data_IF_381343924424
#
_entry.id   IF_381343924424
#
_cell.length_a   1.000
_cell.length_b   1.000
_cell.length_c   1.000
_cell.angle_alpha   90.00
_cell.angle_beta   90.00
_cell.angle_gamma   90.00
#
_symmetry.space_group_name_H-M   'P 1'
#
loop_
_entity.id
_entity.type
_entity.pdbx_description
1 polymer ?
#
# COMPACT_ATOMS: atom_id res chain seq x y z
N UNK A 1 9.91 1.87 -7.18
CA UNK A 1 9.04 1.14 -6.63
C UNK A 1 7.99 1.94 -6.45
N UNK A 2 6.34 1.66 -6.49
CA UNK A 2 5.24 2.41 -6.64
C UNK A 2 4.68 1.40 -5.44
N UNK A 3 2.95 1.50 -5.00
CA UNK A 3 2.52 1.30 -4.27
C UNK A 3 1.33 1.75 -5.06
N UNK A 4 -0.19 0.72 -5.03
CA UNK A 4 -1.65 0.91 -5.66
C UNK A 4 -2.68 2.03 -4.94
N UNK A 5 -3.15 2.71 -5.29
CA UNK A 5 -4.33 4.10 -4.88
C UNK A 5 -4.89 3.27 -3.54
N UNK A 6 -5.19 1.70 -3.84
CA UNK A 6 -6.05 0.77 -2.92
C UNK A 6 -4.75 0.62 -1.94
N UNK A 7 -3.85 0.67 -1.52
CA UNK A 7 -2.59 -0.01 -1.03
C UNK A 7 -2.57 -1.31 -0.48
N UNK A 8 -2.99 -2.09 -1.39
CA UNK A 8 -3.06 -3.57 -1.65
C UNK A 8 -1.68 -4.41 -2.27
N UNK A 9 -1.44 -3.74 -3.35
CA UNK A 9 -0.55 -4.37 -3.98
C UNK A 9 0.36 -3.24 -4.35
N UNK A 10 1.86 -3.46 -4.14
CA UNK A 10 3.05 -3.19 -4.31
C UNK A 10 4.26 -3.66 -5.52
N UNK A 11 4.35 -2.49 -6.41
CA UNK A 11 5.81 -3.02 -7.05
C UNK A 11 6.94 -2.47 -6.66
N UNK A 12 7.97 -3.78 -6.97
CA UNK A 12 9.39 -3.24 -6.69
C UNK A 12 10.09 -3.55 -7.95
N UNK A 13 11.33 -2.70 -8.07
CA UNK A 13 12.26 -3.08 -9.06
C UNK A 13 13.61 -3.24 -8.30
N UNK A 14 14.38 -4.08 -9.11
CA UNK A 14 15.92 -4.12 -8.13
C UNK A 14 16.72 -4.00 -9.78
N UNK A 15 18.28 -4.16 -9.17
CA UNK A 15 19.43 -3.99 -10.25
C UNK A 15 18.98 -5.60 -10.67
N UNK A 16 18.66 -6.39 -9.75
CA UNK A 16 18.96 -8.05 -10.12
C UNK A 16 18.13 -7.74 -11.48
N UNK A 17 17.30 -7.33 -12.47
CA UNK A 17 16.67 -7.38 -13.30
C UNK A 17 15.07 -7.67 -13.13
N UNK A 18 14.66 -7.99 -12.18
CA UNK A 18 13.49 -8.41 -11.45
C UNK A 18 12.27 -7.46 -10.80
N UNK A 19 11.40 -7.03 -11.63
CA UNK A 19 10.04 -6.62 -11.19
C UNK A 19 9.75 -7.83 -10.23
N UNK A 20 9.21 -7.34 -8.91
CA UNK A 20 8.62 -8.58 -8.13
C UNK A 20 7.36 -7.59 -7.20
N UNK A 21 5.71 -7.72 -7.47
CA UNK A 21 5.15 -7.59 -7.08
C UNK A 21 4.24 -8.24 -5.45
N UNK A 22 4.40 -6.98 -5.12
CA UNK A 22 4.20 -7.23 -3.23
C UNK A 22 2.83 -7.73 -2.90
N UNK A 23 1.84 -8.54 -2.35
CA UNK A 23 0.77 -8.11 -1.23
C UNK A 23 1.04 -7.35 -0.23
N UNK A 24 0.69 -6.40 -0.08
CA UNK A 24 1.12 -5.36 1.33
C UNK A 24 0.86 -5.71 2.55
N UNK A 25 -0.16 -6.31 2.64
CA UNK A 25 -1.55 -6.81 3.86
C UNK A 25 -0.62 -8.07 4.16
N UNK A 26 -0.19 -8.73 3.39
CA UNK A 26 0.44 -10.37 3.36
C UNK A 26 1.90 -10.56 4.00
N UNK A 27 2.19 -9.32 2.80
CA UNK A 27 4.01 -9.10 3.07
C UNK A 27 4.54 -10.45 2.53
N UNK A 28 3.79 -10.97 1.21
CA UNK A 28 4.09 -11.89 0.43
C UNK A 28 4.60 -11.66 -1.11
N UNK A 29 5.93 -11.95 -1.50
CA UNK A 29 5.75 -11.61 -2.91
C UNK A 29 4.91 -12.88 -3.86
N UNK A 30 4.43 -12.07 -4.62
CA UNK A 30 3.18 -12.89 -5.40
C UNK A 30 4.01 -13.00 -6.83
N UNK A 31 4.65 -12.17 -7.48
CA UNK A 31 5.38 -12.74 -8.82
C UNK A 31 6.24 -12.42 -8.87
N UNK A 32 7.66 -12.92 -9.98
CA UNK A 32 8.25 -12.15 -9.78
C UNK A 32 8.55 -12.05 -11.65
N UNK A 33 9.20 -11.20 -12.14
CA UNK A 33 9.09 -10.98 -13.69
C UNK A 33 10.08 -10.20 -14.01
N UNK A 34 10.96 -11.53 -14.84
CA UNK A 34 12.33 -11.04 -15.11
C UNK A 34 12.54 -10.24 -16.42
N UNK A 35 13.39 -9.11 -16.11
CA UNK A 35 13.25 -8.28 -17.40
C UNK A 35 14.91 -7.99 -17.68
N UNK A 36 14.57 -7.62 -19.54
CA UNK A 36 15.88 -7.74 -20.19
C UNK A 36 17.11 -7.07 -19.86
N UNK A 37 16.50 -5.75 -18.77
CA UNK A 37 17.58 -4.87 -18.63
C UNK A 37 17.43 -4.04 -17.24
N UNK A 38 18.22 -3.66 -16.72
CA UNK A 38 18.29 -3.08 -14.87
C UNK A 38 17.12 -2.32 -15.36
N UNK A 39 15.89 -2.16 -14.44
CA UNK A 39 15.21 -0.88 -14.47
C UNK A 39 15.24 0.14 -13.62
N UNK A 40 15.03 1.44 -13.86
CA UNK A 40 15.38 2.68 -13.38
C UNK A 40 14.22 2.88 -12.14
N UNK A 41 12.75 3.39 -12.97
CA UNK A 41 11.57 3.51 -12.80
C UNK A 41 10.50 2.76 -12.91
N UNK A 42 9.58 2.19 -11.97
CA UNK A 42 8.03 1.60 -11.87
C UNK A 42 6.84 2.74 -11.58
N UNK A 43 5.64 2.78 -12.09
CA UNK A 43 4.92 3.53 -11.81
C UNK A 43 3.19 2.67 -12.27
N UNK A 44 2.14 2.62 -11.31
CA UNK A 44 1.18 1.56 -11.27
C UNK A 44 -0.03 2.59 -11.37
N UNK A 45 -0.41 2.06 -12.52
CA UNK A 45 -2.21 2.87 -12.99
C UNK A 45 -3.34 2.61 -11.27
N UNK A 46 -4.22 3.55 -11.75
CA UNK A 46 -5.53 3.17 -10.93
C UNK A 46 -6.18 1.99 -11.21
N UNK A 47 -6.04 1.60 -12.51
CA UNK A 47 -6.84 -0.06 -12.92
C UNK A 47 -5.28 -0.86 -12.84
N UNK A 48 -4.44 -0.65 -11.87
CA UNK A 48 -3.57 -1.49 -11.74
C UNK A 48 -2.41 -2.06 -12.70
N UNK A 49 -2.53 -1.47 -13.99
CA UNK A 49 -1.86 -1.00 -15.33
C UNK A 49 -0.12 -0.40 -14.65
N UNK A 50 1.44 -1.69 -15.04
CA UNK A 50 2.41 -1.42 -14.56
C UNK A 50 3.15 -1.04 -15.37
N UNK A 51 3.40 0.40 -15.67
CA UNK A 51 4.31 1.08 -16.61
C UNK A 51 6.18 0.66 -15.93
N UNK A 52 6.87 -0.04 -16.13
CA UNK A 52 8.42 -0.22 -16.53
C UNK A 52 9.73 0.67 -17.22
N UNK A 53 10.29 1.12 -16.65
CA UNK A 53 11.34 2.24 -17.58
C UNK A 53 12.19 1.20 -17.52
N UNK A 54 12.86 0.75 -18.74
CA UNK A 54 14.39 -0.16 -18.89
C UNK A 54 15.28 0.46 -20.10
N UNK A 55 16.24 1.57 -19.51
CA UNK A 55 16.98 2.32 -20.11
C UNK A 55 16.24 3.26 -20.90
N UNK A 56 15.96 3.42 -21.63
CA UNK A 56 15.33 4.44 -22.67
C UNK A 56 13.86 4.13 -23.50
N UNK A 57 13.38 2.67 -22.97
CA UNK A 57 12.21 2.26 -23.47
C UNK A 57 11.30 2.07 -22.08
N UNK A 58 10.28 2.83 -22.42
CA UNK A 58 8.92 2.43 -21.29
C UNK A 58 7.95 1.17 -21.70
N UNK A 59 7.91 0.27 -21.01
CA UNK A 59 6.93 -1.15 -21.24
C UNK A 59 6.25 -1.30 -19.89
N UNK A 60 4.68 -1.64 -20.31
CA UNK A 60 3.83 -1.53 -19.92
C UNK A 60 2.83 -2.79 -19.81
N UNK A 61 2.76 -3.16 -18.64
CA UNK A 61 2.45 -4.70 -18.17
C UNK A 61 0.55 -4.52 -17.69
N UNK A 62 -0.03 -4.80 -18.43
CA UNK A 62 -1.57 -5.43 -17.77
C UNK A 62 -1.39 -6.40 -16.71
N UNK A 63 -2.24 -7.04 -15.97
CA UNK A 63 -2.59 -7.66 -14.73
C UNK A 63 -1.66 -8.45 -14.53
N UNK A 64 -0.26 -8.04 -14.09
CA UNK A 64 0.72 -8.44 -13.38
C UNK A 64 0.19 -8.86 -12.07
N UNK A 65 -0.67 -8.61 -11.35
CA UNK A 65 -0.72 -8.91 -9.99
C UNK A 65 -1.92 -10.63 -10.30
N UNK A 66 -2.28 -10.91 -11.86
CA UNK A 66 -2.94 -12.06 -12.04
C UNK A 66 -1.87 -13.00 -11.96
N UNK A 67 -0.79 -12.83 -12.64
CA UNK A 67 0.95 -13.64 -13.06
C UNK A 67 0.42 -14.22 -13.98
N UNK A 68 -0.78 -13.58 -15.16
CA UNK A 68 -0.85 -13.88 -16.52
C UNK A 68 -0.15 -13.21 -17.54
N UNK A 69 0.87 -12.16 -17.23
CA UNK A 69 1.66 -11.50 -17.82
C UNK A 69 3.17 -12.14 -18.48
N UNK A 70 2.68 -12.51 -19.68
CA UNK A 70 3.97 -12.80 -20.33
C UNK A 70 4.75 -11.53 -21.31
N UNK A 71 3.78 -11.14 -21.90
CA UNK A 71 4.28 -9.56 -23.18
C UNK A 71 3.74 -8.40 -22.17
N UNK A 72 4.67 -7.56 -22.87
CA UNK A 72 4.52 -6.42 -22.89
C UNK A 72 3.41 -5.85 -23.43
N UNK A 73 1.88 -5.60 -22.81
CA UNK A 73 1.05 -4.16 -23.08
C UNK A 73 1.22 -3.53 -24.27
N UNK A 74 1.97 -2.50 -24.11
CA UNK A 74 2.47 -1.01 -24.59
C UNK A 74 4.22 -0.95 -24.43
N UNK A 75 4.83 -1.00 -25.66
CA UNK A 75 6.29 -0.59 -25.14
C UNK A 75 6.60 0.38 -26.31
N UNK A 76 6.95 1.38 -25.62
CA UNK A 76 7.67 2.85 -26.42
C UNK A 76 9.01 2.71 -26.15
N UNK A 77 9.88 3.56 -27.26
CA UNK A 77 11.34 3.70 -27.43
C UNK A 77 11.47 5.28 -27.57
N UNK A 78 12.00 6.18 -26.39
CA UNK A 78 12.43 7.45 -26.37
C UNK A 78 13.73 7.76 -26.71
N UNK A 79 14.21 8.99 -27.05
CA UNK A 79 15.44 9.16 -27.37
C UNK A 79 16.43 9.19 -26.77
N UNK A 80 16.50 9.17 -25.32
CA UNK A 80 16.88 9.62 -24.02
C UNK A 80 16.55 8.27 -22.74
N UNK A 81 17.96 8.18 -21.79
CA UNK A 81 17.79 7.38 -20.42
C UNK A 81 16.31 8.12 -20.21
N UNK A 82 15.22 7.70 -19.25
CA UNK A 82 13.89 7.91 -18.53
C UNK A 82 14.46 7.83 -17.11
N UNK A 83 14.09 8.99 -16.48
CA UNK A 83 14.32 10.13 -15.29
C UNK A 83 13.04 9.81 -14.34
N UNK A 84 11.88 9.72 -14.62
CA UNK A 84 10.76 9.51 -13.68
C UNK A 84 9.01 8.88 -15.18
N UNK A 85 8.51 8.11 -13.88
CA UNK A 85 7.50 7.95 -14.68
C UNK A 85 5.90 8.17 -13.56
N UNK A 86 5.18 8.81 -14.40
CA UNK A 86 3.58 9.15 -13.55
C UNK A 86 2.55 9.13 -14.20
N UNK A 87 1.78 8.03 -13.70
CA UNK A 87 0.44 8.19 -14.12
C UNK A 87 -0.58 9.71 -14.12
N UNK A 88 -1.17 9.71 -15.54
CA UNK A 88 -2.18 11.05 -14.69
C UNK A 88 -3.50 10.64 -14.14
N UNK A 89 -3.99 10.77 -12.93
CA UNK A 89 -5.19 10.30 -12.47
C UNK A 89 -6.19 10.70 -13.52
N UNK A 90 -7.07 9.85 -13.38
CA UNK A 90 -8.65 9.39 -14.14
C UNK A 90 -8.64 9.58 -15.87
N UNK A 91 -7.40 9.69 -16.12
CA UNK A 91 -7.03 10.14 -17.72
C UNK A 91 -6.08 8.34 -18.15
N UNK A 92 -6.48 8.22 -19.24
CA UNK A 92 -5.32 7.28 -20.16
C UNK A 92 -4.14 7.78 -20.05
N UNK A 93 -3.57 8.53 -19.40
CA UNK A 93 -1.98 9.04 -20.00
C UNK A 93 -1.06 8.91 -19.54
N UNK A 94 -0.13 8.13 -19.79
CA UNK A 94 1.02 8.65 -18.53
C UNK A 94 2.48 9.76 -19.04
N UNK A 95 2.94 10.03 -18.17
CA UNK A 95 3.66 11.07 -18.33
C UNK A 95 5.07 10.32 -17.98
N UNK A 96 6.29 10.62 -19.15
CA UNK A 96 6.83 9.86 -19.30
C UNK A 96 8.43 11.20 -19.17
N UNK A 97 8.90 11.37 -17.94
CA UNK A 97 10.46 12.22 -18.02
C UNK A 97 11.58 11.25 -18.37
N UNK A 98 12.15 12.04 -19.82
CA UNK A 98 13.24 11.51 -20.09
C UNK A 98 14.64 12.34 -20.56
N UNK A 99 15.55 12.23 -20.32
CA UNK A 99 17.10 13.55 -20.80
C UNK A 99 16.58 14.40 -21.92
N UNK A 100 15.47 14.55 -22.68
CA UNK A 100 15.79 15.50 -23.13
C UNK A 100 14.23 16.32 -23.52
N UNK A 101 13.60 16.33 -22.03
CA UNK A 101 12.52 17.02 -21.76
C UNK A 101 11.32 15.35 -21.06
N UNK A 102 10.49 16.32 -21.92
CA UNK A 102 8.42 15.38 -21.00
C UNK A 102 8.26 14.93 -22.31
N UNK A 103 7.56 13.41 -22.19
CA UNK A 103 6.76 13.27 -22.83
C UNK A 103 5.73 12.92 -22.61
N UNK A 104 3.94 12.97 -23.24
CA UNK A 104 2.98 12.57 -22.78
C UNK A 104 2.54 11.05 -23.39
N UNK A 105 2.41 9.90 -23.44
CA UNK A 105 2.27 8.86 -23.79
C UNK A 105 0.61 8.08 -23.75
N UNK A 106 -0.15 8.27 -24.26
CA UNK A 106 -1.81 7.44 -23.96
C UNK A 106 -1.42 5.86 -23.83
N UNK A 107 -1.53 5.80 -22.65
CA UNK A 107 -2.13 4.31 -22.25
C UNK A 107 -3.56 3.68 -22.18
N UNK A 108 -4.24 3.28 -23.24
CA UNK A 108 -5.52 2.91 -22.95
C UNK A 108 -5.93 1.70 -21.65
N UNK A 109 -6.79 2.06 -20.89
CA UNK A 109 -7.35 1.73 -20.22
C UNK A 109 -6.54 1.93 -18.55
N UNK A 110 -5.51 2.87 -18.60
CA UNK A 110 -4.64 2.57 -17.67
C UNK A 110 -5.30 3.90 -16.25
N UNK A 111 -6.32 4.80 -16.60
CA UNK A 111 -7.39 5.43 -15.78
C UNK A 111 -8.50 4.85 -15.64
N UNK A 112 -8.69 5.52 -13.93
CA UNK A 112 -10.05 5.20 -14.13
C UNK A 112 -11.29 6.29 -14.60
N UNK A 113 -11.99 5.48 -14.81
CA UNK A 113 -13.49 6.45 -15.59
C UNK A 113 -14.25 6.88 -15.25
N UNK A 114 -14.14 6.91 -13.67
CA UNK A 114 -15.05 6.85 -12.79
C UNK A 114 -15.10 7.75 -11.69
N UNK A 115 -14.83 8.91 -11.64
CA UNK A 115 -14.09 10.18 -10.91
C UNK A 115 -15.39 10.39 -9.69
N UNK A 116 -14.85 10.14 -8.79
CA UNK A 116 -15.35 10.26 -7.55
C UNK A 116 -14.94 11.74 -6.94
N UNK A 117 -15.79 12.85 -7.12
CA UNK A 117 -16.06 14.38 -7.70
C UNK A 117 -15.79 14.99 -6.23
N UNK A 118 -16.39 14.09 -5.24
CA UNK A 118 -16.42 14.42 -3.87
C UNK A 118 -14.58 14.48 -3.41
N UNK A 119 -13.78 13.70 -3.79
CA UNK A 119 -12.85 13.38 -3.17
C UNK A 119 -11.53 14.39 -4.08
N UNK A 120 -11.69 13.77 -5.29
CA UNK A 120 -11.28 14.42 -6.05
C UNK A 120 -11.60 14.88 -7.96
N UNK A 121 -12.13 15.86 -8.18
CA UNK A 121 -12.34 16.88 -9.32
C UNK A 121 -11.04 17.15 -9.90
N UNK A 122 -11.38 16.76 -11.17
CA UNK A 122 -10.20 17.50 -12.04
C UNK A 122 -11.22 18.28 -12.99
N UNK A 123 -12.11 18.78 -12.59
CA UNK A 123 -12.67 19.77 -13.25
C UNK A 123 -13.45 21.38 -11.91
N UNK A 124 -12.69 21.02 -11.20
CA UNK A 124 -12.72 21.80 -9.65
C UNK A 124 -12.88 23.47 -10.31
N UNK A 125 -14.15 23.68 -9.68
CA UNK A 125 -14.22 25.42 -9.73
C UNK A 125 -13.11 26.24 -8.22
N UNK A 126 -12.77 27.71 -8.66
CA UNK A 126 -12.12 28.29 -8.08
C UNK A 126 -12.94 27.95 -6.41
N UNK A 127 -14.17 28.22 -6.39
CA UNK A 127 -14.94 28.40 -5.11
C UNK A 127 -14.91 26.91 -4.17
N UNK A 128 -15.10 25.56 -5.62
CA UNK A 128 -15.11 24.33 -4.41
C UNK A 128 -13.46 24.08 -4.28
N UNK A 129 -12.35 24.57 -5.08
CA UNK A 129 -11.02 24.54 -4.61
C UNK A 129 -10.25 24.95 -3.46
N UNK A 130 -11.51 26.30 -3.04
CA UNK A 130 -11.11 26.99 -1.60
C UNK A 130 -11.94 26.34 -0.31
N UNK A 131 -13.07 26.10 -0.69
CA UNK A 131 -13.77 24.84 0.18
C UNK A 131 -13.50 23.75 0.48
N UNK A 132 -12.55 22.58 -0.48
CA UNK A 132 -11.98 22.11 -0.10
C UNK A 132 -10.51 21.66 0.08
N UNK A 133 -9.83 23.07 -0.25
CA UNK A 133 -9.00 23.18 0.74
C UNK A 133 -8.92 23.21 2.55
N UNK A 134 -9.90 24.22 2.70
CA UNK A 134 -10.14 24.35 4.00
C UNK A 134 -10.77 23.37 4.95
N UNK A 135 -11.48 22.64 3.78
CA UNK A 135 -11.98 20.58 4.78
C UNK A 135 -11.03 20.06 4.92
N UNK A 136 -9.70 19.82 3.72
CA UNK A 136 -8.72 19.15 3.88
C UNK A 136 -7.97 19.45 5.10
N UNK A 137 -8.06 21.09 5.42
CA UNK A 137 -7.36 21.54 6.37
C UNK A 137 -7.85 21.38 8.07
N UNK A 138 -8.84 21.51 8.08
CA UNK A 138 -9.83 20.77 9.25
C UNK A 138 -9.62 19.27 9.64
N UNK A 139 -9.76 18.00 8.92
CA UNK A 139 -10.10 17.03 8.70
C UNK A 139 -8.60 16.44 8.54
N UNK A 140 -7.65 17.42 8.48
CA UNK A 140 -6.07 16.76 8.22
C UNK A 140 -5.98 15.88 9.47
N UNK A 141 -5.47 15.01 9.33
CA UNK A 141 -5.11 13.32 10.36
C UNK A 141 -3.74 13.91 11.42
N UNK A 142 -3.53 13.53 12.26
CA UNK A 142 -2.80 14.08 13.20
C UNK A 142 -1.81 12.36 12.93
N UNK A 143 -0.05 13.03 13.26
CA UNK A 143 1.20 12.06 13.01
C UNK A 143 1.03 10.60 13.68
N UNK A 144 0.25 10.65 14.99
CA UNK A 144 0.01 9.53 15.99
C UNK A 144 -1.04 8.76 15.41
N UNK A 145 -1.64 8.92 13.74
CA UNK A 145 -2.85 8.08 13.76
C UNK A 145 -2.25 7.29 12.14
N UNK A 146 -0.84 7.65 12.21
CA UNK A 146 -0.20 6.83 11.12
C UNK A 146 0.40 5.83 11.58
N UNK A 147 -0.49 4.49 11.56
CA UNK A 147 -0.58 2.90 12.05
C UNK A 147 -0.82 2.19 10.14
N UNK A 148 0.05 1.25 10.67
CA UNK A 148 -0.29 0.15 9.25
C UNK A 148 -1.46 -0.22 9.32
N UNK A 149 -2.35 -0.80 9.97
CA UNK A 149 -4.06 -1.03 9.51
C UNK A 149 -4.90 0.19 10.14
N UNK A 150 -5.32 1.22 9.25
CA UNK A 150 -6.03 2.10 9.21
C UNK A 150 -6.80 1.90 10.19
N UNK A 151 -7.68 0.76 10.37
CA UNK A 151 -8.78 0.05 11.66
C UNK A 151 -8.81 0.00 13.22
N UNK A 152 -7.32 0.12 13.43
CA UNK A 152 -6.68 0.12 14.74
C UNK A 152 -7.56 1.21 15.84
N UNK A 153 -7.56 2.20 14.78
CA UNK A 153 -8.51 3.02 16.32
C UNK A 153 -9.67 2.86 16.53
N UNK A 154 -10.28 2.03 16.14
CA UNK A 154 -12.15 1.31 16.11
C UNK A 154 -11.98 0.18 16.73
N UNK A 155 -10.58 -0.25 17.28
CA UNK A 155 -10.15 -1.27 17.90
C UNK A 155 -10.26 -0.79 19.56
N UNK A 156 -11.21 -1.47 20.69
CA UNK A 156 -10.31 -1.83 22.13
C UNK A 156 -8.69 -2.31 22.20
N UNK A 157 -8.50 -1.81 23.07
CA UNK A 157 -7.09 -2.18 23.78
C UNK A 157 -7.87 -3.19 24.64
N UNK A 158 -7.88 -4.24 24.32
CA UNK A 158 -8.03 -5.67 25.78
C UNK A 158 -7.47 -5.51 26.65
N UNK A 159 -5.57 -5.64 26.33
CA UNK A 159 -4.90 -5.90 27.79
C UNK A 159 -5.21 -4.83 28.93
N UNK A 160 -5.15 -3.37 27.97
CA UNK A 160 -6.12 -2.55 29.21
C UNK A 160 -7.27 -2.62 29.66
N UNK A 161 -8.28 -2.98 29.00
CA UNK A 161 -9.59 -3.44 30.06
C UNK A 161 -9.38 -4.49 30.41
N UNK A 162 -8.74 -5.06 30.32
CA UNK A 162 -8.68 -6.32 31.13
C UNK A 162 -7.89 -6.02 32.66
N UNK A 163 -6.84 -5.39 32.26
CA UNK A 163 -6.13 -4.52 33.54
C UNK A 163 -7.33 -3.81 34.62
N UNK A 164 -7.76 -2.67 33.77
CA UNK A 164 -8.59 -1.70 34.07
C UNK A 164 -10.03 -3.03 35.00
N UNK A 165 -10.41 -3.93 34.15
CA UNK A 165 -11.09 -5.02 35.11
C UNK A 165 -10.82 -5.45 36.38
N UNK A 166 -9.32 -6.21 36.34
CA UNK A 166 -8.76 -6.78 37.55
C UNK A 166 -8.70 -5.93 38.79
N UNK A 167 -8.21 -4.61 38.30
CA UNK A 167 -8.50 -3.83 39.31
C UNK A 167 -9.37 -3.37 40.13
N UNK A 168 -10.66 -2.99 39.19
CA UNK A 168 -12.44 -2.98 39.43
C UNK A 168 -12.51 -3.86 40.79
N UNK A 169 -12.15 -5.15 40.30
CA UNK A 169 -12.44 -6.37 41.29
C UNK A 169 -11.80 -6.59 42.53
N UNK A 170 -10.81 -5.92 42.85
CA UNK A 170 -10.07 -5.69 43.78
C UNK A 170 -10.86 -4.94 45.13
N UNK A 171 -11.55 -3.64 44.29
CA UNK A 171 -12.18 -2.58 45.33
C UNK A 171 -13.20 -3.40 45.60
N UNK A 172 -13.38 -3.55 47.04
CA UNK A 172 -14.21 -4.14 47.96
C UNK A 172 -15.73 -2.75 48.00
N UNK A 173 -17.02 -3.73 47.72
CA UNK A 173 -17.71 -2.87 47.53
C UNK A 173 -18.55 -2.40 45.87
N UNK A 174 -17.48 -2.85 45.52
CA UNK A 174 -18.61 -2.97 43.73
C UNK A 174 -18.55 -4.04 42.99
N UNK A 175 -19.82 -3.80 42.79
CA UNK A 175 -20.53 -5.47 41.89
C UNK A 175 -19.51 -5.55 40.76
N UNK A 176 -18.88 -6.43 40.33
CA UNK A 176 -18.04 -6.95 38.65
C UNK A 176 -19.35 -6.63 37.96
N UNK A 177 -18.84 -5.85 36.86
CA UNK A 177 -19.71 -6.25 35.57
C UNK A 177 -19.24 -7.84 34.78
N UNK A 178 -20.19 -8.28 34.68
CA UNK A 178 -19.96 -10.16 33.61
C UNK A 178 -19.94 -9.19 32.52
N UNK A 179 -18.90 -9.15 31.64
CA UNK A 179 -19.03 -8.99 30.38
C UNK A 179 -18.52 -10.44 29.49
N UNK A 180 -19.31 -10.94 28.70
CA UNK A 180 -19.40 -12.45 28.01
C UNK A 180 -17.84 -12.08 27.26
N UNK A 181 -16.83 -12.39 27.21
CA UNK A 181 -15.43 -11.96 26.81
C UNK A 181 -15.34 -13.49 26.50
N UNK A 182 -15.23 -13.80 24.84
CA UNK A 182 -14.69 -14.91 24.35
C UNK A 182 -13.27 -14.53 23.74
N UNK A 183 -12.70 -14.74 24.78
CA UNK A 183 -10.69 -15.16 24.27
C UNK A 183 -10.48 -15.27 23.63
N UNK A 184 -10.20 -15.18 22.52
CA UNK A 184 -9.24 -15.43 21.24
C UNK A 184 -8.58 -16.14 21.24
N UNK A 185 -8.00 -17.68 21.45
CA UNK A 185 -7.42 -18.24 21.93
C UNK A 185 -6.31 -18.05 20.90
N UNK A 186 -5.02 -17.38 21.35
CA UNK A 186 -3.59 -17.42 20.22
C UNK A 186 -2.99 -18.54 20.57
N UNK A 187 -2.94 -19.58 20.35
CA UNK A 187 -2.47 -20.61 20.11
C UNK A 187 -1.00 -20.35 20.49
N UNK A 188 -0.65 -20.70 22.02
CA UNK A 188 1.17 -20.30 22.55
C UNK A 188 1.66 -21.41 21.78
N UNK A 189 2.60 -21.43 20.76
CA UNK A 189 3.47 -22.73 20.10
C UNK A 189 4.15 -23.45 21.19
N UNK A 190 3.51 -24.26 21.20
CA UNK A 190 4.60 -25.68 22.19
C UNK A 190 5.80 -25.39 21.90
N UNK A 191 6.11 -24.35 22.82
CA UNK A 191 7.51 -23.83 23.06
C UNK A 191 7.97 -24.11 24.53
N UNK A 192 8.91 -25.08 24.74
CA UNK A 192 9.85 -25.85 26.02
C UNK A 192 10.11 -24.69 26.47
N UNK A 193 9.26 -23.48 27.55
CA UNK A 193 10.03 -22.07 28.27
C UNK A 193 10.12 -22.89 29.82
N UNK A 194 9.86 -24.37 30.00
CA UNK A 194 9.64 -24.74 31.64
C UNK A 194 10.76 -25.46 31.71
N UNK A 195 11.69 -25.92 30.98
CA UNK A 195 13.08 -26.73 31.41
C UNK A 195 14.67 -25.53 31.36
N UNK A 196 14.42 -24.69 32.54
CA UNK A 196 15.93 -23.99 32.84
C UNK A 196 15.56 -23.34 33.80
N UNK A 197 15.50 -24.27 34.67
CA UNK A 197 15.57 -23.66 36.37
C UNK A 197 15.85 -25.77 37.31
N UNK A 198 17.16 -25.38 37.83
CA UNK A 198 17.80 -26.43 38.63
C UNK A 198 18.92 -27.11 37.94
N UNK A 199 19.63 -27.16 37.99
CA UNK A 199 20.74 -27.66 37.99
C UNK A 199 21.38 -27.15 39.35
N UNK A 200 21.59 -27.92 40.61
CA UNK A 200 22.09 -27.97 41.75
C UNK A 200 23.72 -28.68 41.55
N UNK A 201 24.36 -27.91 41.28
CA UNK A 201 25.76 -28.51 41.90
C UNK A 201 26.23 -28.34 43.44
N UNK A 202 26.65 -29.65 43.34
CA UNK A 202 27.58 -30.12 44.85
C UNK A 202 28.43 -29.75 45.30
#
# INVERSE_FOLDING_TARGET
MDVDQTGKYMVTTGLDRKCRVWDVRMYKQLHAFSLPFGLSHVAISQRLAVACAIGNTVQIFKDMHLGICHEPYLANRFGGPITDLAFVPYEDVLGVGHANGFTSMLVPGSGEANVDAIHANPYETKKQRREREVKQLLDKLQHDLIGLDPQDITRVNEDLLEREMEERKKILYVRPVDIQYTPKHKMRGRGTGSRKETATVI
#
